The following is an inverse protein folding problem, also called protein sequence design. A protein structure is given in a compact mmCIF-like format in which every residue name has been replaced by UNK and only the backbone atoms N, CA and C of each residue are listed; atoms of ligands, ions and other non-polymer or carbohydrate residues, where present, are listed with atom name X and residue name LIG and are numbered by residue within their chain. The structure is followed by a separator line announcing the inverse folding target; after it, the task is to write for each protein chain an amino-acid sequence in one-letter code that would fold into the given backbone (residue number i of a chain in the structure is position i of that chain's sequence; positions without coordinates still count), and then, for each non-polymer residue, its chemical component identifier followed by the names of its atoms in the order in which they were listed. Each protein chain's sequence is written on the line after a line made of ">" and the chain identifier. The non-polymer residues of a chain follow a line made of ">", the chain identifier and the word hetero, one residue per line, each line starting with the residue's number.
data_IF_491394851160
#
_entry.id   IF_491394851160
#
_cell.length_a   1.000
_cell.length_b   1.000
_cell.length_c   1.000
_cell.angle_alpha   90.00
_cell.angle_beta   90.00
_cell.angle_gamma   90.00
#
_symmetry.space_group_name_H-M   'P 1'
#
loop_
_entity.id
_entity.type
_entity.pdbx_description
1 polymer ?
#
# COMPACT_ATOMS: atom_id res chain seq x y z
N UNK A 1 7.74 1.31 -28.88
CA UNK A 1 7.38 0.38 -28.00
C UNK A 1 6.42 0.36 -26.71
N UNK A 2 5.55 -0.72 -26.85
CA UNK A 2 4.71 -0.72 -25.43
C UNK A 2 5.35 -0.92 -24.32
N UNK A 3 5.58 0.50 -23.35
CA UNK A 3 6.20 0.01 -22.11
C UNK A 3 5.51 -1.73 -21.14
N UNK A 4 6.48 -2.77 -21.08
CA UNK A 4 5.74 -3.66 -20.63
C UNK A 4 5.37 -3.30 -19.21
N UNK A 5 3.81 -2.65 -18.79
CA UNK A 5 3.88 -2.59 -17.37
C UNK A 5 4.39 -3.56 -16.43
N UNK A 6 5.67 -2.97 -16.10
CA UNK A 6 6.51 -3.74 -14.52
C UNK A 6 5.07 -3.88 -13.68
N UNK A 7 4.75 -5.41 -13.61
CA UNK A 7 4.08 -5.98 -12.96
C UNK A 7 4.54 -5.77 -11.51
N UNK A 8 3.45 -5.86 -10.20
CA UNK A 8 4.43 -5.18 -9.39
C UNK A 8 4.52 -6.23 -8.52
N UNK A 9 5.83 -6.45 -7.68
CA UNK A 9 6.26 -8.14 -7.48
C UNK A 9 5.00 -8.34 -6.43
N UNK A 10 5.24 -10.16 -6.28
CA UNK A 10 4.01 -10.61 -5.64
C UNK A 10 3.81 -10.05 -4.38
N UNK A 11 2.56 -10.87 -3.44
CA UNK A 11 2.49 -11.09 -2.05
C UNK A 11 3.47 -11.70 -1.50
N UNK A 12 4.36 -11.17 -0.58
CA UNK A 12 5.33 -12.13 0.17
C UNK A 12 4.69 -13.04 1.05
N UNK A 13 5.03 -14.02 1.10
CA UNK A 13 4.34 -15.29 2.49
C UNK A 13 4.00 -15.03 3.66
N UNK A 14 4.63 -14.10 3.91
CA UNK A 14 5.48 -13.70 5.64
C UNK A 14 3.87 -12.53 6.07
N UNK A 15 2.90 -12.20 4.60
CA UNK A 15 1.90 -10.86 5.78
C UNK A 15 0.86 -11.91 6.25
N UNK A 16 0.42 -10.93 7.17
CA UNK A 16 -0.63 -11.44 8.11
C UNK A 16 -2.28 -11.26 7.36
N UNK A 17 -3.15 -12.03 7.48
CA UNK A 17 -4.22 -12.42 6.66
C UNK A 17 -4.39 -11.00 6.72
N UNK A 18 -4.70 -10.69 4.98
CA UNK A 18 -5.34 -9.58 4.48
C UNK A 18 -6.81 -8.86 4.98
N UNK A 19 -6.95 -7.51 5.87
CA UNK A 19 -7.98 -7.38 5.68
C UNK A 19 -9.29 -7.27 5.16
N UNK A 20 -10.48 -7.88 5.65
CA UNK A 20 -11.85 -7.71 4.71
C UNK A 20 -11.81 -6.77 4.12
N UNK A 21 -12.37 -7.12 2.74
CA UNK A 21 -11.86 -6.34 1.44
C UNK A 21 -11.23 -5.01 0.89
N UNK A 22 -10.01 -5.60 1.72
CA UNK A 22 -8.87 -5.17 0.99
C UNK A 22 -8.05 -5.77 0.03
N UNK A 23 -7.90 -5.38 -1.17
CA UNK A 23 -7.15 -5.82 -2.09
C UNK A 23 -5.50 -5.43 -2.65
N UNK A 24 -5.17 -6.16 -3.71
CA UNK A 24 -3.59 -4.95 -4.90
C UNK A 24 -4.25 -4.84 -5.67
N UNK A 25 -3.38 -2.83 -5.50
CA UNK A 25 -3.71 -2.55 -7.17
C UNK A 25 -2.55 -2.29 -7.75
N UNK A 26 -2.78 -2.32 -8.93
CA UNK A 26 -1.74 -2.31 -9.98
C UNK A 26 -0.75 -0.79 -9.91
N UNK A 27 -1.65 0.11 -9.05
CA UNK A 27 -0.84 1.34 -8.30
C UNK A 27 -1.91 2.11 -6.98
N UNK A 28 -1.34 2.53 -6.66
CA UNK A 28 -2.16 3.28 -5.39
C UNK A 28 -1.69 5.10 -5.43
N UNK A 29 -2.53 5.72 -6.67
CA UNK A 29 -2.29 7.09 -6.07
C UNK A 29 -2.93 7.46 -5.04
N UNK A 30 -2.45 8.96 -5.05
CA UNK A 30 -2.84 9.99 -3.44
C UNK A 30 -4.59 10.37 -4.71
N UNK A 31 -5.00 10.31 -3.57
CA UNK A 31 -5.24 10.13 -2.04
C UNK A 31 -5.81 8.73 -1.72
N UNK A 32 -5.13 7.59 -2.44
CA UNK A 32 -6.12 6.48 -2.02
C UNK A 32 -5.78 6.20 -0.47
N UNK A 33 -6.89 5.66 0.64
CA UNK A 33 -6.83 5.00 1.75
C UNK A 33 -6.56 3.54 1.12
N UNK A 34 -5.62 3.17 1.98
CA UNK A 34 -4.77 1.48 2.33
C UNK A 34 -4.41 1.17 3.60
N UNK A 35 -4.50 -0.21 3.21
CA UNK A 35 -3.63 -0.92 4.73
C UNK A 35 -2.59 -0.99 4.01
N UNK A 36 -1.44 -0.97 4.93
CA UNK A 36 -0.16 -1.04 5.24
C UNK A 36 0.71 -1.78 6.21
N UNK A 37 1.71 -2.89 5.75
CA UNK A 37 2.57 -3.43 7.01
C UNK A 37 3.73 -3.15 6.90
N UNK A 38 4.53 -2.95 8.24
CA UNK A 38 5.80 -2.81 8.39
C UNK A 38 6.78 -3.69 8.29
N UNK A 39 6.19 -5.07 8.40
CA UNK A 39 7.13 -6.42 8.07
C UNK A 39 6.81 -6.99 9.72
N UNK A 40 6.09 -5.99 11.09
CA UNK A 40 5.96 -6.45 12.15
C UNK A 40 4.67 -7.44 12.56
N UNK A 41 3.96 -7.59 11.07
CA UNK A 41 2.81 -8.84 11.34
C UNK A 41 1.62 -8.51 11.56
N UNK A 42 1.21 -6.90 11.25
CA UNK A 42 0.29 -6.07 11.92
C UNK A 42 -0.19 -5.63 10.90
N UNK A 43 -1.18 -5.36 10.20
CA UNK A 43 -2.07 -3.82 8.98
C UNK A 43 -2.19 -2.88 9.76
N UNK A 44 -2.10 -1.82 9.29
CA UNK A 44 -2.09 -0.39 9.69
C UNK A 44 -2.60 0.18 8.60
N UNK A 45 -3.71 1.33 8.91
CA UNK A 45 -4.35 1.87 7.83
C UNK A 45 -3.37 3.19 7.89
N UNK A 46 -3.64 3.82 6.42
CA UNK A 46 -3.14 4.77 5.91
C UNK A 46 -3.50 5.62 5.15
N UNK A 47 -3.26 6.47 4.02
CA UNK A 47 -3.79 7.03 2.90
C UNK A 47 -1.70 7.43 1.88
N UNK A 48 -2.10 7.11 1.26
CA UNK A 48 -1.04 7.71 0.01
C UNK A 48 -1.15 9.04 0.27
N UNK A 49 0.28 9.56 0.54
CA UNK A 49 0.87 11.14 0.64
C UNK A 49 1.30 11.24 -0.91
N UNK A 50 1.08 12.68 -1.28
CA UNK A 50 1.18 13.14 -2.38
C UNK A 50 2.74 13.46 -2.46
N UNK A 51 3.61 13.22 -1.51
CA UNK A 51 4.80 12.99 -1.67
C UNK A 51 6.00 11.87 -2.74
N UNK A 52 4.65 10.63 -2.58
CA UNK A 52 4.94 9.40 -3.50
C UNK A 52 5.26 9.35 -5.01
N UNK A 53 6.51 9.62 -5.25
CA UNK A 53 6.82 9.56 -6.75
C UNK A 53 7.46 8.27 -7.47
N UNK A 54 7.26 7.19 -6.57
CA UNK A 54 7.33 5.83 -6.67
C UNK A 54 6.31 4.66 -7.04
N UNK A 55 6.90 4.21 -8.15
CA UNK A 55 5.38 2.82 -8.58
C UNK A 55 5.85 1.91 -7.52
N UNK A 56 6.78 1.98 -6.95
CA UNK A 56 7.06 0.17 -6.03
C UNK A 56 7.92 0.57 -4.81
N UNK A 57 7.66 2.21 -4.24
CA UNK A 57 7.95 2.28 -3.04
C UNK A 57 6.94 3.48 -2.41
N UNK A 58 6.01 3.19 -2.22
CA UNK A 58 5.07 4.59 -1.46
C UNK A 58 5.22 5.17 -0.14
N UNK A 59 5.16 6.73 -0.38
CA UNK A 59 4.59 7.07 1.07
C UNK A 59 4.01 7.02 1.58
N UNK A 60 3.73 6.22 2.55
CA UNK A 60 2.36 5.75 3.49
C UNK A 60 1.60 7.29 4.90
N UNK A 61 0.65 8.20 4.78
CA UNK A 61 0.51 8.79 6.14
C UNK A 61 -0.38 7.83 7.12
N UNK A 62 -0.05 7.85 8.08
CA UNK A 62 -0.61 6.77 8.96
C UNK A 62 -1.89 7.52 9.41
N UNK A 63 -3.08 6.81 9.42
CA UNK A 63 -3.96 7.52 9.98
C UNK A 63 -4.40 7.59 11.28
N UNK A 64 -3.28 7.12 12.59
CA UNK A 64 -3.56 7.27 13.93
C UNK A 64 -2.47 8.29 14.51
N UNK A 65 -1.50 7.93 13.68
CA UNK A 65 -0.39 9.39 14.18
C UNK A 65 -0.06 10.50 13.37
N UNK A 66 -0.48 10.48 12.26
CA UNK A 66 -0.16 11.11 11.34
C UNK A 66 1.56 11.06 11.01
N UNK A 67 2.34 10.07 10.67
CA UNK A 67 3.21 9.87 10.78
C UNK A 67 3.30 9.74 9.09
N UNK A 68 4.46 9.57 8.20
CA UNK A 68 5.09 9.06 7.51
C UNK A 68 6.09 7.69 6.95
N UNK A 69 5.65 6.67 6.12
CA UNK A 69 6.67 6.07 6.07
C UNK A 69 6.27 5.62 4.91
N UNK A 70 7.96 5.09 4.13
CA UNK A 70 8.21 4.80 3.26
C UNK A 70 8.08 2.83 2.89
N UNK A 71 6.73 2.65 2.43
CA UNK A 71 6.31 1.41 2.01
C UNK A 71 6.13 0.81 0.47
N UNK A 72 6.80 -0.08 0.53
CA UNK A 72 6.99 -1.52 -0.93
C UNK A 72 5.55 -1.75 -0.89
N UNK A 73 5.59 -1.65 -2.48
CA UNK A 73 3.81 -1.78 -2.38
C UNK A 73 3.35 -3.20 -2.69
N UNK A 74 4.12 -4.24 -2.32
CA UNK A 74 3.97 -5.48 -1.51
C UNK A 74 3.24 -5.64 0.07
N UNK A 75 3.66 -4.82 0.41
CA UNK A 75 3.19 -4.68 2.09
C UNK A 75 2.19 -3.36 1.78
N UNK A 76 1.06 -3.28 0.60
CA UNK A 76 0.00 -2.44 1.07
C UNK A 76 -0.90 -2.96 0.31
N UNK A 77 -2.55 -2.75 0.87
CA UNK A 77 -3.57 -2.92 0.34
C UNK A 77 -4.42 -1.79 0.32
N UNK A 78 -4.75 -1.69 -1.15
CA UNK A 78 -6.37 -0.85 -0.86
C UNK A 78 -7.28 -1.07 0.04
N UNK A 79 -7.97 -0.27 0.30
CA UNK A 79 -9.12 -0.34 1.59
C UNK A 79 -10.16 -0.62 0.62
N UNK A 80 -11.30 -1.43 1.23
CA UNK A 80 -13.16 -1.10 0.34
C UNK A 80 -12.96 0.08 -0.10
N UNK A 81 -13.98 0.57 -0.58
CA UNK A 81 -14.81 1.93 -0.60
C UNK A 81 -16.01 2.03 0.30
N UNK A 82 -16.11 1.13 1.40
CA UNK A 82 -17.27 1.23 2.04
C UNK A 82 -16.34 1.02 3.34
N UNK A 83 -15.65 0.93 3.25
CA UNK A 83 -14.38 1.29 5.07
C UNK A 83 -13.63 2.31 5.46
#
# INVERSE_FOLDING_TARGET
>A
MPRKRRQQPGTPPDLPEIPQGAYKKAYYPHPDTVYYCLGDGFWRRGTISNETQSTSLHVVIDEDYGLSYSVSVEYIRKRADWD
#
